data_IF_623949982263
#
_entry.id   IF_623949982263
#
_cell.length_a   1.000
_cell.length_b   1.000
_cell.length_c   1.000
_cell.angle_alpha   90.00
_cell.angle_beta   90.00
_cell.angle_gamma   90.00
#
_symmetry.space_group_name_H-M   'P 1'
#
loop_
_entity.id
_entity.type
_entity.pdbx_description
1 polymer ?
#
# COMPACT_ATOMS: atom_id res chain seq x y z
N UNK A 1 -15.65 17.49 -13.01
CA UNK A 1 -16.31 15.86 -13.44
C UNK A 1 -15.45 14.72 -12.38
N UNK A 2 -16.22 14.30 -11.54
CA UNK A 2 -15.56 13.03 -10.61
C UNK A 2 -16.15 11.79 -11.25
N UNK A 3 -15.02 11.45 -11.89
CA UNK A 3 -14.90 9.72 -12.16
C UNK A 3 -15.13 9.50 -10.78
N UNK A 4 -16.04 9.00 -10.39
CA UNK A 4 -15.69 7.91 -9.47
C UNK A 4 -14.86 6.68 -9.62
N UNK A 5 -13.73 6.93 -8.42
CA UNK A 5 -12.44 5.95 -8.39
C UNK A 5 -13.18 4.28 -8.74
N UNK A 6 -13.93 4.02 -8.56
CA UNK A 6 -14.60 2.56 -8.73
C UNK A 6 -14.78 2.54 -10.11
N UNK A 7 -14.90 3.03 -11.32
CA UNK A 7 -15.05 2.79 -12.90
C UNK A 7 -13.89 2.22 -13.42
N UNK A 8 -12.53 3.47 -13.65
CA UNK A 8 -11.22 2.77 -13.76
C UNK A 8 -11.15 1.15 -14.00
N UNK A 9 -11.27 0.40 -12.73
CA UNK A 9 -11.24 -1.12 -12.29
C UNK A 9 -11.77 -1.88 -13.22
N UNK A 10 -13.04 -1.27 -13.02
CA UNK A 10 -14.39 -2.03 -14.17
C UNK A 10 -14.22 -2.00 -15.45
N UNK A 11 -13.65 -0.55 -15.73
CA UNK A 11 -13.31 -0.76 -17.28
C UNK A 11 -12.00 -1.60 -17.58
N UNK A 12 -10.91 -1.43 -16.91
CA UNK A 12 -10.11 -2.30 -17.19
C UNK A 12 -10.55 -3.78 -17.48
N UNK A 13 -11.06 -4.60 -16.51
CA UNK A 13 -11.80 -6.05 -16.47
C UNK A 13 -12.23 -6.20 -17.59
N UNK A 14 -13.68 -5.25 -17.96
CA UNK A 14 -14.25 -5.68 -19.14
C UNK A 14 -13.62 -5.47 -20.53
N UNK A 15 -12.30 -4.41 -20.53
CA UNK A 15 -11.48 -4.83 -21.31
C UNK A 15 -11.00 -5.78 -21.87
N UNK A 16 -10.54 -6.76 -20.92
CA UNK A 16 -10.00 -7.93 -20.94
C UNK A 16 -10.54 -9.14 -21.32
N UNK A 17 -11.84 -9.33 -20.43
CA UNK A 17 -12.55 -9.88 -19.79
C UNK A 17 -13.65 -11.00 -21.33
N UNK A 18 -13.39 -12.03 -21.66
CA UNK A 18 -14.22 -12.57 -22.31
C UNK A 18 -13.64 -12.40 -23.64
N UNK A 19 -12.20 -12.02 -23.76
CA UNK A 19 -11.79 -11.53 -25.30
C UNK A 19 -10.44 -12.44 -25.63
N UNK A 20 -10.22 -12.98 -27.24
CA UNK A 20 -8.89 -13.16 -27.58
C UNK A 20 -7.92 -12.33 -27.00
N UNK A 21 -6.34 -12.69 -27.28
CA UNK A 21 -5.38 -12.37 -27.21
C UNK A 21 -6.09 -11.01 -28.38
N UNK A 22 -5.84 -11.64 -29.70
CA UNK A 22 -6.36 -10.96 -30.89
C UNK A 22 -6.71 -9.56 -30.68
N UNK A 23 -7.88 -9.36 -30.01
CA UNK A 23 -8.77 -8.42 -29.91
C UNK A 23 -8.59 -7.37 -29.21
N UNK A 24 -7.37 -7.49 -28.09
CA UNK A 24 -7.00 -6.51 -27.19
C UNK A 24 -6.56 -5.26 -27.90
N UNK A 25 -6.21 -4.24 -27.65
CA UNK A 25 -5.70 -3.28 -27.82
C UNK A 25 -4.63 -3.54 -27.61
N UNK A 26 -3.44 -2.38 -28.15
CA UNK A 26 -2.10 -2.37 -27.68
C UNK A 26 -1.18 -2.22 -26.68
N UNK A 27 -2.14 -1.22 -25.93
CA UNK A 27 -1.66 -0.73 -24.54
C UNK A 27 -1.86 -2.46 -23.48
N UNK A 28 -3.34 -3.39 -23.33
CA UNK A 28 -3.52 -4.74 -23.12
C UNK A 28 -2.84 -5.69 -23.66
N UNK A 29 -2.53 -5.97 -24.91
CA UNK A 29 -1.67 -6.51 -25.34
C UNK A 29 -0.37 -6.85 -25.00
N UNK A 30 0.44 -5.94 -24.67
CA UNK A 30 1.43 -5.44 -24.21
C UNK A 30 1.45 -5.93 -22.16
N UNK A 31 0.31 -5.99 -21.44
CA UNK A 31 0.31 -6.12 -20.39
C UNK A 31 0.43 -7.55 -20.36
N UNK A 32 -0.54 -7.87 -21.55
CA UNK A 32 -0.99 -9.47 -21.14
C UNK A 32 0.11 -10.68 -21.75
N UNK A 33 0.98 -9.80 -22.85
CA UNK A 33 2.37 -10.57 -23.05
C UNK A 33 3.08 -10.48 -21.92
N UNK A 34 3.26 -9.52 -20.89
CA UNK A 34 4.40 -9.60 -19.89
C UNK A 34 3.73 -10.44 -18.58
N UNK A 35 2.52 -10.83 -18.43
CA UNK A 35 1.83 -11.75 -17.68
C UNK A 35 2.26 -13.30 -18.33
N UNK A 36 1.67 -13.41 -19.61
CA UNK A 36 2.17 -14.52 -20.24
C UNK A 36 3.23 -14.54 -21.39
N UNK A 37 4.02 -15.18 -21.24
CA UNK A 37 4.95 -14.62 -22.49
C UNK A 37 5.03 -15.27 -24.03
N UNK A 38 3.95 -16.94 -23.76
CA UNK A 38 4.06 -17.67 -24.63
C UNK A 38 2.46 -17.26 -25.16
N UNK A 39 1.50 -16.67 -24.87
CA UNK A 39 0.23 -16.20 -25.19
C UNK A 39 0.46 -16.57 -26.74
N UNK A 40 -0.98 -17.30 -27.05
CA UNK A 40 -1.57 -17.17 -28.36
C UNK A 40 -2.31 -16.09 -29.28
N UNK A 41 -2.69 -15.55 -30.11
CA UNK A 41 -3.81 -14.76 -30.51
C UNK A 41 -4.86 -15.11 -30.55
N UNK A 42 -5.16 -16.75 -30.86
CA UNK A 42 -6.45 -17.22 -30.30
C UNK A 42 -6.94 -17.83 -28.79
N UNK A 43 -5.74 -17.24 -27.58
CA UNK A 43 -6.16 -17.68 -26.58
C UNK A 43 -7.10 -16.32 -25.28
N UNK A 44 -7.91 -17.67 -24.48
CA UNK A 44 -9.00 -17.17 -24.34
C UNK A 44 -8.48 -16.46 -22.88
N UNK A 45 -9.10 -14.89 -22.58
CA UNK A 45 -8.91 -14.13 -21.21
C UNK A 45 -9.73 -14.35 -20.76
N UNK A 46 -9.68 -14.70 -19.28
CA UNK A 46 -11.00 -14.90 -18.24
C UNK A 46 -10.57 -14.03 -17.36
N UNK A 47 -11.11 -12.54 -16.67
CA UNK A 47 -10.66 -12.19 -15.74
C UNK A 47 -11.79 -12.00 -14.38
N UNK A 48 -11.63 -12.52 -13.54
CA UNK A 48 -12.80 -13.05 -11.91
C UNK A 48 -12.24 -11.35 -11.08
N UNK A 49 -12.92 -10.74 -10.77
CA UNK A 49 -12.75 -9.61 -10.06
C UNK A 49 -13.40 -10.37 -8.60
N UNK A 50 -12.32 -9.45 -8.27
CA UNK A 50 -12.28 -9.97 -6.87
C UNK A 50 -12.67 -8.59 -5.50
N UNK A 51 -13.64 -8.64 -4.06
CA UNK A 51 -13.68 -7.71 -3.93
C UNK A 51 -13.28 -7.76 -2.48
N UNK A 52 -13.18 -6.54 -1.88
CA UNK A 52 -12.52 -6.80 0.18
C UNK A 52 -11.35 -7.20 0.09
N UNK A 53 -10.65 -7.22 -1.30
CA UNK A 53 -9.04 -7.88 -1.01
C UNK A 53 -7.78 -6.74 -1.59
N UNK A 54 -6.48 -7.41 -1.51
CA UNK A 54 -5.58 -6.32 -2.10
C UNK A 54 -5.31 -7.11 -3.70
N UNK A 55 -6.39 -8.03 -4.13
CA UNK A 55 -6.17 -8.65 -5.60
C UNK A 55 -7.14 -7.91 -5.78
N UNK A 56 -7.47 -7.22 -7.17
CA UNK A 56 -8.80 -6.35 -7.47
C UNK A 56 -9.18 -7.35 -8.75
N UNK A 57 -8.45 -7.94 -9.26
CA UNK A 57 -9.08 -9.34 -9.88
C UNK A 57 -7.85 -9.95 -10.34
N UNK A 58 -8.54 -11.58 -11.09
CA UNK A 58 -7.61 -12.42 -11.29
C UNK A 58 -7.74 -13.15 -12.90
N UNK A 59 -6.29 -12.89 -13.49
CA UNK A 59 -6.52 -13.15 -14.99
C UNK A 59 -6.31 -14.88 -15.41
N UNK A 60 -6.79 -14.99 -15.69
CA UNK A 60 -6.44 -16.73 -16.23
C UNK A 60 -6.67 -16.99 -17.91
N UNK A 61 -5.71 -17.13 -18.33
CA UNK A 61 -5.88 -17.82 -19.62
C UNK A 61 -4.92 -19.55 -19.58
N UNK A 62 -5.44 -20.30 -20.38
CA UNK A 62 -5.03 -21.95 -20.41
C UNK A 62 -4.96 -22.68 -19.01
N UNK A 63 -6.04 -22.21 -17.93
CA UNK A 63 -6.30 -22.50 -16.75
C UNK A 63 -4.65 -22.40 -15.87
N UNK A 64 -3.52 -21.00 -15.96
CA UNK A 64 -2.75 -20.34 -15.41
C UNK A 64 -3.85 -19.27 -14.89
N UNK A 65 -3.83 -19.17 -14.04
CA UNK A 65 -4.52 -17.81 -12.90
C UNK A 65 -3.30 -17.21 -12.44
N UNK A 66 -3.45 -15.37 -12.73
CA UNK A 66 -2.58 -14.62 -12.25
C UNK A 66 -3.23 -13.55 -11.26
N UNK A 67 -2.88 -13.19 -10.00
CA UNK A 67 -4.02 -12.24 -9.14
C UNK A 67 -2.95 -11.26 -9.86
N UNK A 68 -3.82 -10.14 -9.67
CA UNK A 68 -3.62 -8.85 -10.27
C UNK A 68 -3.94 -7.61 -9.00
N UNK A 69 -3.07 -6.38 -8.89
CA UNK A 69 -3.54 -5.27 -7.73
C UNK A 69 -3.75 -4.13 -8.29
N UNK A 70 -4.68 -3.14 -9.00
CA UNK A 70 -4.65 -2.24 -9.57
C UNK A 70 -4.74 -0.94 -8.74
N UNK A 71 -3.76 0.16 -9.29
CA UNK A 71 -3.46 1.23 -8.25
C UNK A 71 -3.30 2.06 -9.29
N UNK A 72 -3.71 3.72 -9.00
CA UNK A 72 -3.96 4.85 -9.68
C UNK A 72 -3.94 6.18 -8.90
N UNK A 73 -3.12 6.98 -9.16
CA UNK A 73 -2.71 8.34 -8.43
C UNK A 73 -1.83 8.40 -8.02
N UNK A 74 -1.10 9.44 -7.47
CA UNK A 74 0.19 9.69 -7.27
C UNK A 74 0.37 9.07 -6.04
N UNK A 75 -0.59 9.17 -5.11
CA UNK A 75 -0.02 8.76 -3.48
C UNK A 75 -1.62 7.57 -3.70
N UNK A 76 -1.09 6.34 -2.92
CA UNK A 76 -2.19 5.31 -2.26
C UNK A 76 -1.90 5.34 -1.48
N UNK A 77 -2.75 4.55 -0.51
CA UNK A 77 -3.22 4.07 0.79
C UNK A 77 -2.47 2.84 0.98
N UNK A 78 -1.44 2.01 1.52
CA UNK A 78 -1.20 0.89 1.81
C UNK A 78 -1.82 0.15 2.40
N UNK A 79 -1.97 1.03 3.64
CA UNK A 79 -2.88 1.06 5.14
C UNK A 79 -3.27 1.93 5.75
N UNK A 80 -4.44 1.48 5.96
CA UNK A 80 -5.73 2.16 6.94
C UNK A 80 -6.55 1.12 7.73
N UNK A 81 -6.16 1.55 8.98
CA UNK A 81 -6.59 0.72 9.94
C UNK A 81 -6.64 1.31 11.13
N UNK A 82 -7.14 0.13 12.24
CA UNK A 82 -6.51 0.47 13.57
C UNK A 82 -5.20 0.31 13.78
N UNK A 83 -4.38 1.30 14.42
CA UNK A 83 -3.01 1.38 15.05
C UNK A 83 -2.84 0.17 15.57
N UNK A 84 -3.63 -0.55 16.57
CA UNK A 84 -3.07 -1.90 16.97
C UNK A 84 -3.22 -3.09 16.41
N UNK A 85 -4.27 -3.22 15.05
CA UNK A 85 -3.71 -4.29 14.40
C UNK A 85 -2.85 -3.88 13.54
N UNK A 86 -1.78 -2.68 13.25
CA UNK A 86 -0.86 -2.52 12.66
C UNK A 86 0.67 -2.94 13.88
N UNK A 87 0.33 -2.52 15.14
CA UNK A 87 1.22 -2.95 16.17
C UNK A 87 1.17 -4.67 16.03
N UNK A 88 -0.05 -5.38 16.31
CA UNK A 88 0.18 -6.65 16.53
C UNK A 88 1.03 -7.49 15.41
N UNK A 89 0.38 -6.81 14.46
CA UNK A 89 1.54 -7.73 13.37
C UNK A 89 3.17 -7.33 13.49
N UNK A 90 3.50 -5.93 13.23
CA UNK A 90 4.27 -5.66 13.94
C UNK A 90 5.26 -6.36 15.24
N UNK A 91 4.58 -6.54 16.11
CA UNK A 91 5.35 -7.25 17.11
C UNK A 91 5.24 -8.62 16.77
N UNK A 92 4.43 -9.53 15.50
CA UNK A 92 4.46 -10.86 15.62
C UNK A 92 5.96 -11.00 14.37
N UNK A 93 6.41 -10.22 14.32
CA UNK A 93 7.59 -9.83 13.42
C UNK A 93 8.87 -9.28 13.80
N UNK A 94 8.75 -9.13 15.45
CA UNK A 94 9.94 -9.16 16.09
C UNK A 94 10.58 -7.50 16.23
N UNK A 95 9.39 -6.68 15.60
CA UNK A 95 9.82 -5.20 15.44
C UNK A 95 10.33 -4.90 16.92
N UNK A 96 11.00 -3.61 17.77
CA UNK A 96 11.49 -3.64 19.14
C UNK A 96 9.86 -2.89 19.65
N UNK A 97 10.15 -3.22 21.07
CA UNK A 97 9.41 -2.37 21.97
C UNK A 97 9.26 -1.14 21.93
N UNK A 98 10.72 -0.99 21.80
CA UNK A 98 10.94 0.63 21.73
C UNK A 98 10.25 1.42 20.11
N UNK A 99 10.61 0.69 19.46
CA UNK A 99 9.75 1.04 18.17
C UNK A 99 8.48 1.56 18.01
N UNK A 100 7.70 0.43 18.69
CA UNK A 100 6.65 0.40 19.41
C UNK A 100 6.00 1.45 19.58
N UNK A 101 6.32 1.53 21.24
CA UNK A 101 6.12 2.72 21.58
C UNK A 101 6.68 4.07 21.36
N UNK A 102 7.18 4.51 20.20
CA UNK A 102 7.51 5.28 19.95
C UNK A 102 6.66 5.65 18.38
N UNK A 103 6.03 4.79 18.27
CA UNK A 103 5.11 4.64 16.98
C UNK A 103 3.10 5.08 17.40
N UNK A 104 3.11 4.60 18.70
CA UNK A 104 2.34 5.17 19.52
C UNK A 104 1.89 6.58 20.01
N UNK A 105 3.36 6.57 20.66
CA UNK A 105 3.59 8.10 20.86
C UNK A 105 3.56 9.54 20.01
N UNK A 106 3.92 8.84 19.12
CA UNK A 106 3.40 10.16 18.07
C UNK A 106 2.40 9.78 17.26
N UNK A 107 1.78 8.55 17.39
CA UNK A 107 0.01 8.02 16.81
C UNK A 107 -0.68 9.24 17.50
N UNK A 108 -0.81 8.95 18.91
CA UNK A 108 -1.73 9.87 19.91
C UNK A 108 -1.41 11.17 19.69
N UNK A 109 -0.01 11.42 19.89
CA UNK A 109 0.40 12.85 20.22
C UNK A 109 -0.15 13.66 21.16
N UNK A 110 -0.78 12.71 22.55
CA UNK A 110 -1.51 13.24 23.11
C UNK A 110 -0.80 13.38 24.91
N UNK A 111 0.79 13.14 24.86
CA UNK A 111 1.76 12.55 26.08
C UNK A 111 1.35 10.71 26.68
N UNK A 112 0.37 9.92 25.76
CA UNK A 112 0.21 8.58 26.13
C UNK A 112 0.51 7.74 24.79
N UNK A 113 0.76 6.37 25.32
CA UNK A 113 0.87 5.74 23.81
C UNK A 113 -0.50 4.74 23.73
N UNK A 114 -1.47 4.83 24.71
CA UNK A 114 -3.22 4.51 24.45
C UNK A 114 -3.77 5.76 23.94
N UNK A 115 -3.53 6.86 23.80
CA UNK A 115 -4.70 7.37 23.40
C UNK A 115 -5.75 8.30 24.77
N UNK A 116 -5.35 8.05 25.99
CA UNK A 116 -5.62 8.64 27.23
C UNK A 116 -5.86 10.02 27.74
N UNK A 117 -4.55 10.25 27.24
CA UNK A 117 -4.66 11.76 27.68
C UNK A 117 -5.60 13.14 26.81
N UNK A 118 -5.39 13.88 27.75
CA UNK A 118 -6.37 15.21 27.60
C UNK A 118 -5.93 16.35 26.59
N UNK A 119 -4.45 16.10 26.20
CA UNK A 119 -3.81 17.12 25.12
C UNK A 119 -3.73 16.69 23.62
N UNK A 120 -4.02 17.38 22.85
CA UNK A 120 -3.79 16.71 21.79
C UNK A 120 -3.09 17.53 20.67
N UNK A 121 -1.93 17.39 20.62
CA UNK A 121 -1.30 18.59 19.46
C UNK A 121 -1.54 18.25 18.10
N UNK A 122 -1.87 19.22 17.50
CA UNK A 122 -2.24 19.39 16.23
C UNK A 122 -1.06 18.87 15.28
N UNK A 123 -1.40 18.13 14.26
CA UNK A 123 -0.86 17.77 13.10
C UNK A 123 0.01 18.73 12.49
N UNK A 124 0.72 19.63 12.72
CA UNK A 124 1.17 20.99 12.39
C UNK A 124 2.85 20.40 11.97
N UNK A 125 3.26 21.30 11.29
CA UNK A 125 5.04 20.92 10.36
C UNK A 125 5.71 21.19 12.08
N UNK A 126 5.35 21.82 12.99
CA UNK A 126 5.91 21.95 14.34
C UNK A 126 6.42 20.77 15.31
N UNK A 127 5.60 20.18 14.98
CA UNK A 127 5.44 18.50 15.69
C UNK A 127 6.61 17.64 15.15
N UNK A 128 7.27 18.08 14.42
CA UNK A 128 8.76 17.06 13.69
C UNK A 128 9.91 17.42 14.87
N UNK A 129 10.08 18.08 15.45
CA UNK A 129 10.62 18.56 16.36
C UNK A 129 10.34 18.23 18.07
N UNK A 130 9.05 18.05 17.92
CA UNK A 130 8.72 17.85 19.49
C UNK A 130 8.41 16.19 19.42
N UNK A 131 9.14 15.41 18.23
CA UNK A 131 8.73 13.40 18.28
C UNK A 131 10.37 13.39 17.30
N UNK A 132 10.99 14.14 17.56
CA UNK A 132 12.45 13.91 15.96
C UNK A 132 12.76 12.45 17.00
N UNK A 133 12.91 12.33 18.30
CA UNK A 133 13.48 10.86 18.95
C UNK A 133 12.60 9.67 18.53
N UNK A 134 11.28 10.24 18.57
CA UNK A 134 10.28 8.88 18.16
C UNK A 134 10.86 8.70 16.64
N UNK A 135 10.22 9.64 15.76
CA UNK A 135 10.61 9.34 14.22
C UNK A 135 12.42 8.84 14.08
N UNK A 136 12.97 9.12 14.91
CA UNK A 136 14.75 8.47 14.65
C UNK A 136 14.13 7.47 14.49
N UNK A 137 13.99 6.36 15.95
CA UNK A 137 13.92 5.03 16.32
C UNK A 137 12.93 4.74 15.48
N UNK A 138 12.32 5.18 15.10
CA UNK A 138 11.46 3.92 14.08
C UNK A 138 11.78 4.19 12.36
N UNK A 139 12.20 5.26 11.79
CA UNK A 139 12.97 5.60 11.11
C UNK A 139 14.01 4.44 10.64
N UNK A 140 15.60 4.51 11.89
CA UNK A 140 16.32 3.76 12.07
C UNK A 140 15.55 1.97 12.12
N UNK A 141 14.51 1.59 12.78
CA UNK A 141 14.30 0.34 12.84
C UNK A 141 14.20 -0.32 11.69
N UNK A 142 13.42 0.56 10.51
CA UNK A 142 13.07 -0.25 9.26
C UNK A 142 14.16 0.26 8.27
N UNK A 143 15.46 0.34 8.45
CA UNK A 143 16.47 0.51 7.79
C UNK A 143 16.93 -1.06 7.77
N UNK A 144 16.52 -2.06 8.22
CA UNK A 144 16.77 -3.29 8.29
C UNK A 144 16.16 -3.98 6.83
N UNK A 145 16.41 -4.13 6.39
CA UNK A 145 15.93 -4.49 5.05
C UNK A 145 15.36 -5.79 4.87
N UNK A 146 15.28 -7.01 5.99
CA UNK A 146 14.62 -8.21 6.07
C UNK A 146 13.10 -7.42 6.82
N UNK A 147 12.98 -6.75 8.14
CA UNK A 147 12.17 -6.48 8.53
C UNK A 147 11.22 -5.71 7.42
N UNK A 148 11.58 -4.94 6.96
CA UNK A 148 11.33 -4.06 5.79
C UNK A 148 10.58 -4.98 4.65
N UNK A 149 11.00 -6.03 4.38
CA UNK A 149 10.53 -6.64 3.66
C UNK A 149 9.44 -7.69 4.27
N UNK A 150 9.70 -8.15 5.20
CA UNK A 150 8.10 -8.90 5.99
C UNK A 150 6.76 -7.50 6.02
N UNK A 151 7.31 -6.21 6.28
CA UNK A 151 6.19 -5.49 6.56
C UNK A 151 5.47 -5.21 4.72
N UNK A 152 6.24 -5.18 3.70
CA UNK A 152 6.01 -4.78 2.47
C UNK A 152 5.10 -6.59 1.85
N UNK A 153 5.34 -7.57 2.38
CA UNK A 153 4.74 -8.73 1.90
C UNK A 153 3.82 -8.32 3.16
N UNK A 154 3.18 -7.98 4.05
CA UNK A 154 2.60 -7.84 4.88
C UNK A 154 1.69 -7.10 4.09
N UNK A 155 1.66 -5.82 3.56
CA UNK A 155 0.96 -4.43 3.29
C UNK A 155 0.62 -4.93 2.04
N UNK A 156 1.46 -5.02 1.13
CA UNK A 156 1.17 -5.12 -0.19
C UNK A 156 0.74 -6.63 -0.77
N UNK A 157 1.45 -7.05 -0.43
CA UNK A 157 1.65 -8.71 -1.16
C UNK A 157 0.56 -10.13 -1.11
N UNK A 158 0.67 -10.05 0.20
CA UNK A 158 0.23 -11.12 0.70
C UNK A 158 -1.34 -10.68 1.51
N UNK A 159 -2.51 -11.94 1.31
CA UNK A 159 -3.69 -11.58 1.75
C UNK A 159 -3.70 -12.79 2.69
N UNK A 160 -4.86 -12.44 3.58
CA UNK A 160 -4.79 -13.58 4.82
C UNK A 160 -5.30 -14.64 4.55
N UNK A 161 -5.68 -15.27 3.48
CA UNK A 161 -6.14 -16.02 2.63
C UNK A 161 -4.98 -17.14 2.26
N UNK A 162 -3.81 -16.61 2.21
CA UNK A 162 -2.44 -17.25 1.87
C UNK A 162 -2.42 -17.07 -0.10
N UNK A 163 -2.99 -16.26 0.16
CA UNK A 163 -3.47 -15.33 -1.86
C UNK A 163 -2.04 -14.40 -1.89
N UNK A 164 -1.41 -14.70 -2.69
CA UNK A 164 -0.38 -13.11 -3.15
C UNK A 164 -0.87 -12.56 -4.32
N UNK A 165 -0.62 -11.40 -4.64
CA UNK A 165 -0.51 -10.44 -5.16
C UNK A 165 0.72 -11.20 -6.55
N UNK A 166 0.50 -11.11 -7.76
CA UNK A 166 1.52 -11.99 -9.17
C UNK A 166 2.13 -10.53 -9.70
N UNK A 167 1.23 -9.47 -9.61
CA UNK A 167 1.52 -7.85 -10.32
C UNK A 167 0.58 -7.19 -9.84
N UNK A 168 1.40 -5.92 -10.36
CA UNK A 168 0.44 -4.28 -9.85
C UNK A 168 0.61 -4.40 -11.28
N UNK A 169 -0.63 -3.50 -11.30
CA UNK A 169 -0.86 -2.55 -12.73
C UNK A 169 -1.25 -1.01 -12.35
N UNK A 170 -0.45 -0.37 -12.93
CA UNK A 170 -0.15 1.06 -12.20
C UNK A 170 -0.66 2.39 -13.26
N UNK A 171 -1.95 2.26 -13.28
CA UNK A 171 -2.71 3.33 -14.31
C UNK A 171 -4.41 3.14 -15.16
N UNK A 172 -4.61 3.26 -16.08
CA UNK A 172 -6.26 3.45 -16.07
C UNK A 172 -6.16 2.02 -17.49
N UNK A 173 -7.07 2.50 -17.94
CA UNK A 173 -7.71 1.86 -19.40
C UNK A 173 -7.15 1.93 -20.71
N UNK A 174 -6.32 3.02 -20.19
CA UNK A 174 -5.52 3.86 -21.46
C UNK A 174 -4.31 4.17 -21.55
N UNK A 175 -3.31 3.46 -20.49
CA UNK A 175 -2.01 3.53 -19.88
C UNK A 175 -1.45 3.40 -18.71
N UNK A 176 -0.73 2.44 -18.44
CA UNK A 176 -0.39 1.97 -17.72
C UNK A 176 1.25 1.51 -17.45
N UNK A 177 1.75 1.40 -16.41
CA UNK A 177 3.00 0.97 -16.03
C UNK A 177 2.21 -0.42 -15.24
N UNK A 178 3.45 -1.49 -15.55
CA UNK A 178 3.07 -2.81 -14.58
C UNK A 178 4.13 -3.42 -14.57
N UNK A 179 4.16 -4.13 -13.14
CA UNK A 179 5.30 -5.06 -12.98
C UNK A 179 5.25 -5.87 -11.81
N UNK A 180 5.83 -7.38 -11.58
CA UNK A 180 5.76 -8.39 -10.88
C UNK A 180 5.66 -8.11 -9.42
N UNK A 181 5.26 -8.06 -8.39
CA UNK A 181 5.08 -8.43 -7.12
C UNK A 181 6.67 -8.22 -6.71
N UNK A 182 7.81 -9.22 -6.64
CA UNK A 182 8.56 -9.19 -6.89
C UNK A 182 10.02 -8.14 -7.01
N UNK A 183 9.71 -7.61 -8.00
CA UNK A 183 10.39 -5.86 -8.54
C UNK A 183 10.09 -5.07 -7.90
N UNK A 184 8.30 -4.71 -7.45
CA UNK A 184 8.19 -3.97 -6.70
C UNK A 184 8.62 -3.95 -5.56
N UNK A 185 8.45 -5.17 -4.51
CA UNK A 185 9.33 -5.65 -3.54
C UNK A 185 10.84 -5.05 -3.39
N UNK A 186 11.93 -5.77 -4.17
CA UNK A 186 13.08 -5.15 -4.63
C UNK A 186 13.53 -3.85 -4.41
N UNK A 187 12.28 -3.24 -5.42
CA UNK A 187 12.59 -1.90 -5.50
C UNK A 187 12.25 -0.76 -4.11
N UNK A 188 11.59 -1.30 -3.71
CA UNK A 188 11.15 -0.52 -2.37
C UNK A 188 12.13 -0.46 -1.20
N UNK A 189 12.64 -1.91 -1.24
CA UNK A 189 13.80 -1.94 -0.09
C UNK A 189 15.05 -1.48 -0.33
N UNK A 190 15.56 -1.54 -1.69
CA UNK A 190 16.97 -1.42 -2.51
C UNK A 190 16.50 0.62 -2.40
N UNK A 191 15.84 1.31 -2.23
CA UNK A 191 15.26 2.61 -2.00
C UNK A 191 16.04 3.07 -0.85
N UNK A 192 17.03 4.34 -1.47
CA UNK A 192 18.02 4.69 -0.30
C UNK A 192 17.12 5.67 0.76
N UNK A 193 16.99 5.41 2.22
CA UNK A 193 16.34 6.20 2.98
C UNK A 193 17.36 6.92 3.49
N UNK A 194 18.52 7.20 3.25
CA UNK A 194 19.24 8.17 4.07
C UNK A 194 18.70 9.25 3.76
N UNK A 195 17.56 10.39 3.56
CA UNK A 195 17.10 11.28 3.74
C UNK A 195 16.81 11.54 5.07
N UNK A 196 17.31 13.09 5.72
CA UNK A 196 16.73 13.67 7.03
C UNK A 196 14.89 13.47 6.83
N UNK A 197 14.39 12.58 7.42
CA UNK A 197 13.70 12.35 7.56
C UNK A 197 12.57 13.34 8.71
N UNK A 198 11.57 14.72 8.12
CA UNK A 198 10.64 15.01 8.81
C UNK A 198 9.35 14.43 9.48
N UNK A 199 9.62 13.31 8.67
CA UNK A 199 8.21 12.46 9.16
C UNK A 199 8.34 11.21 9.64
N UNK A 200 7.63 10.15 10.45
CA UNK A 200 8.12 9.40 10.88
C UNK A 200 7.71 8.19 9.42
N UNK A 201 8.65 7.14 8.99
CA UNK A 201 8.53 5.96 8.01
C UNK A 201 8.54 4.71 8.47
N UNK A 202 7.71 4.15 7.98
CA UNK A 202 7.97 2.79 7.72
C UNK A 202 8.83 2.36 6.32
N UNK A 203 10.53 2.50 6.48
CA UNK A 203 10.68 2.38 5.08
C UNK A 203 10.88 3.59 4.08
N UNK A 204 10.25 3.49 3.04
CA UNK A 204 9.21 4.90 2.18
C UNK A 204 7.90 5.39 2.29
N UNK A 205 7.75 4.18 3.36
CA UNK A 205 5.96 4.53 3.54
C UNK A 205 5.67 5.39 4.33
N UNK A 206 5.21 6.38 4.32
CA UNK A 206 4.98 7.94 5.32
C UNK A 206 3.56 7.33 6.06
N UNK A 207 4.17 7.60 7.61
CA UNK A 207 3.26 7.04 8.77
C UNK A 207 2.27 8.32 9.07
N UNK A 208 0.85 7.99 9.20
CA UNK A 208 0.50 9.29 9.42
C UNK A 208 -0.70 8.73 10.65
N UNK A 209 -0.90 9.07 11.81
CA UNK A 209 -2.30 9.66 12.20
C UNK A 209 -3.25 9.77 11.27
N UNK A 210 -4.74 9.18 10.79
CA UNK A 210 -6.12 9.64 10.19
C UNK A 210 -6.37 11.39 10.55
N UNK A 211 -6.47 11.01 11.94
CA UNK A 211 -6.57 12.77 12.41
C UNK A 211 -6.15 12.82 13.93
N UNK A 212 -5.35 13.73 13.80
CA UNK A 212 -4.77 14.36 15.19
C UNK A 212 -5.25 15.84 15.53
N UNK A 213 -6.57 16.35 14.53
CA UNK A 213 -6.69 17.58 14.92
C UNK A 213 -8.20 17.46 14.93
N UNK A 214 -9.04 17.16 16.61
CA UNK A 214 -10.10 17.43 16.50
C UNK A 214 -10.34 18.72 17.54
N UNK A 215 -11.39 19.40 16.72
CA UNK A 215 -11.71 20.27 17.26
C UNK A 215 -12.40 19.44 18.96
N UNK A 216 -13.16 20.36 19.96
CA UNK A 216 -13.24 19.11 20.95
C UNK A 216 -14.86 18.55 20.90
N UNK A 217 -15.20 18.81 19.98
CA UNK A 217 -16.50 18.89 19.15
C UNK A 217 -16.97 17.82 18.33
N UNK A 218 -16.31 16.85 18.01
CA UNK A 218 -16.06 15.77 16.98
C UNK A 218 -16.50 14.22 17.79
N UNK A 219 -17.74 14.18 17.85
CA UNK A 219 -17.83 12.91 19.05
C UNK A 219 -17.75 11.88 18.39
N UNK A 220 -16.88 11.66 16.94
CA UNK A 220 -16.19 10.28 16.28
C UNK A 220 -14.91 10.28 17.01
N UNK A 221 -14.99 9.20 18.23
CA UNK A 221 -13.52 9.06 18.96
C UNK A 221 -12.72 7.90 18.02
N UNK A 222 -13.73 6.87 17.35
CA UNK A 222 -13.18 6.47 16.58
C UNK A 222 -12.03 6.11 15.35
N UNK A 223 -12.06 7.32 14.75
CA UNK A 223 -10.87 8.07 13.76
C UNK A 223 -9.61 8.15 14.95
N UNK A 224 -9.32 8.62 16.12
CA UNK A 224 -8.50 8.59 17.03
C UNK A 224 -7.22 7.46 16.48
N UNK A 225 -7.97 6.25 16.38
CA UNK A 225 -7.36 5.11 16.92
C UNK A 225 -6.86 4.42 14.99
N UNK A 226 -7.38 5.06 14.18
CA UNK A 226 -6.44 4.70 12.80
C UNK A 226 -5.55 5.28 12.73
N UNK A 227 -4.61 4.56 11.67
CA UNK A 227 -3.39 5.05 11.33
C UNK A 227 -3.14 5.01 9.53
N UNK A 228 -2.55 5.66 9.29
CA UNK A 228 -2.74 5.44 7.75
C UNK A 228 -0.90 5.21 7.28
N UNK A 229 -0.81 4.08 5.95
CA UNK A 229 1.16 4.22 5.41
C UNK A 229 0.50 4.88 4.45
N UNK A 230 1.35 5.56 3.64
CA UNK A 230 0.88 6.30 2.24
C UNK A 230 2.25 5.90 1.54
N UNK A 231 2.22 5.63 -0.24
CA UNK A 231 3.34 5.15 -0.46
C UNK A 231 3.12 5.70 -1.91
N UNK A 232 4.26 6.18 -2.38
CA UNK A 232 3.77 6.63 -4.09
C UNK A 232 4.52 5.55 -4.64
N UNK A 233 3.14 4.19 -4.84
CA UNK A 233 3.48 3.04 -5.66
C UNK A 233 4.25 3.29 -7.08
N UNK A 234 3.52 4.01 -8.35
CA UNK A 234 4.25 4.41 -9.12
C UNK A 234 5.81 4.49 -9.59
N UNK A 235 6.18 5.15 -8.47
CA UNK A 235 7.92 5.10 -8.37
C UNK A 235 8.84 3.82 -8.93
N UNK A 236 8.42 3.09 -7.66
CA UNK A 236 8.63 1.30 -8.08
C UNK A 236 7.98 0.37 -9.03
N UNK A 237 6.83 0.76 -9.74
CA UNK A 237 6.54 0.35 -10.92
C UNK A 237 6.88 0.76 -12.11
N UNK A 238 7.85 2.21 -12.18
CA UNK A 238 8.55 2.24 -13.37
C UNK A 238 9.78 2.62 -13.56
N UNK A 239 10.68 2.35 -12.64
CA UNK A 239 11.74 1.46 -12.81
C UNK A 239 12.65 0.77 -13.47
#
# INVERSE_FOLDING_TARGET
MYIKKKDFKDRIINSLNNKRYFELSQHFKGFISYIYPNIKDDDLIICNKKKGSKIDFQIEVNQVCKNVSVKNGDIIYVYKDRIMNLVLFLLSINVSKECIMAMLYYHYGDGTVDGSGSYINSFSGLLCEDYKKEIEIVNNEFKNKELLGKVIDYLLINEKSGKMVDYFYYGDDKSASYATSSIVRENIINEDNNYPHKFMRIGVMNFHPLKRSYSYLDSNLSYKHICVLKLNLGKYIKK
#
